data_IF_022056523728
#
_entry.id   IF_022056523728
#
_cell.length_a   1.000
_cell.length_b   1.000
_cell.length_c   1.000
_cell.angle_alpha   90.00
_cell.angle_beta   90.00
_cell.angle_gamma   90.00
#
_symmetry.space_group_name_H-M   'P 1'
#
loop_
_entity.id
_entity.type
_entity.pdbx_description
1 polymer ?
#
# COMPACT_ATOMS: atom_id res chain seq x y z
N UNK A 1 24.83 -12.22 2.52
CA UNK A 1 24.35 -11.00 3.94
C UNK A 1 22.75 -10.54 3.34
N UNK A 2 23.10 -10.16 1.79
CA UNK A 2 21.80 -9.16 1.34
C UNK A 2 20.47 -9.66 1.23
N UNK A 3 20.56 -10.85 1.30
CA UNK A 3 19.00 -11.90 0.88
C UNK A 3 18.70 -11.49 2.55
N UNK A 4 19.28 -11.35 3.63
CA UNK A 4 18.61 -11.54 5.01
C UNK A 4 18.01 -10.35 5.61
N UNK A 5 18.64 -9.48 4.92
CA UNK A 5 18.29 -7.79 4.60
C UNK A 5 16.42 -7.70 3.89
N UNK A 6 16.57 -8.29 2.70
CA UNK A 6 15.65 -8.33 2.38
C UNK A 6 14.03 -9.37 2.54
N UNK A 7 14.24 -10.77 3.12
CA UNK A 7 13.36 -11.40 3.56
C UNK A 7 12.70 -10.90 4.80
N UNK A 8 13.12 -10.22 6.00
CA UNK A 8 12.55 -9.66 7.12
C UNK A 8 11.81 -8.20 6.33
N UNK A 9 12.28 -7.71 5.61
CA UNK A 9 11.12 -6.46 4.58
C UNK A 9 9.87 -7.35 4.02
N UNK A 10 9.87 -8.08 3.74
CA UNK A 10 8.83 -8.56 3.04
C UNK A 10 8.17 -9.64 3.92
N UNK A 11 8.09 -10.01 4.97
CA UNK A 11 7.75 -10.36 6.34
C UNK A 11 6.86 -9.45 6.98
N UNK A 12 7.53 -8.37 6.76
CA UNK A 12 7.21 -6.83 7.36
C UNK A 12 5.46 -6.51 7.00
N UNK A 13 5.75 -6.61 5.63
CA UNK A 13 4.23 -5.93 4.60
C UNK A 13 3.32 -6.94 4.78
N UNK A 14 2.29 -6.49 5.24
CA UNK A 14 1.23 -7.28 5.67
C UNK A 14 0.26 -7.10 4.47
N UNK A 15 0.34 -5.62 3.64
CA UNK A 15 -0.37 -5.83 2.31
C UNK A 15 0.13 -4.83 1.28
N UNK A 16 -0.46 -4.58 -0.03
CA UNK A 16 0.10 -3.21 -1.03
C UNK A 16 -1.26 -3.54 -1.33
N UNK A 17 -1.64 -1.85 -1.24
CA UNK A 17 -2.91 -1.50 -1.75
C UNK A 17 -3.31 -0.53 -2.85
N UNK A 18 -3.49 -0.75 -4.12
CA UNK A 18 -3.88 0.90 -5.12
C UNK A 18 -4.80 0.97 -5.03
N UNK A 19 -5.60 2.42 -4.78
CA UNK A 19 -6.81 2.25 -5.18
C UNK A 19 -6.64 4.20 -6.31
N UNK A 20 -8.07 4.14 -6.97
CA UNK A 20 -7.89 5.45 -7.47
C UNK A 20 -8.45 6.08 -7.08
N UNK A 21 -8.57 7.56 -7.45
CA UNK A 21 -9.38 9.18 -6.69
C UNK A 21 -10.13 8.57 -5.77
N UNK A 22 -11.58 8.06 -6.28
CA UNK A 22 -12.79 7.65 -5.78
C UNK A 22 -12.36 6.31 -4.46
N UNK A 23 -11.56 5.96 -4.42
CA UNK A 23 -11.30 4.84 -3.45
C UNK A 23 -11.45 3.47 -3.99
N UNK A 24 -11.75 3.43 -5.63
CA UNK A 24 -12.14 2.20 -5.59
C UNK A 24 -10.55 1.30 -6.13
N UNK A 25 -10.57 -0.41 -5.65
CA UNK A 25 -9.19 -1.00 -5.86
C UNK A 25 -8.79 -1.19 -7.62
N UNK A 26 -7.64 -0.89 -7.67
CA UNK A 26 -6.81 -1.34 -8.55
C UNK A 26 -5.98 -1.99 -8.46
N UNK A 27 -5.19 -2.78 -7.63
CA UNK A 27 -4.84 -3.59 -7.45
C UNK A 27 -3.89 -3.84 -5.98
N UNK A 28 -4.37 -4.86 -4.72
CA UNK A 28 -4.61 -5.16 -3.45
C UNK A 28 -3.92 -6.98 -3.35
N UNK A 29 -2.94 -6.40 -2.54
CA UNK A 29 -2.33 -7.73 -2.61
C UNK A 29 -2.57 -8.30 -0.68
N UNK A 30 -2.56 -9.09 -0.29
CA UNK A 30 -2.74 -9.35 0.84
C UNK A 30 -1.68 -10.57 1.52
N UNK A 31 -0.92 -10.08 2.26
CA UNK A 31 0.14 -11.19 2.72
C UNK A 31 0.01 -11.82 4.05
N UNK A 32 -1.08 -11.71 4.63
CA UNK A 32 -1.50 -12.25 6.08
C UNK A 32 -2.89 -12.68 6.11
N UNK A 33 -3.19 -13.06 7.00
CA UNK A 33 -4.75 -13.35 7.22
C UNK A 33 -5.70 -12.64 7.61
N UNK A 34 -4.82 -11.23 8.29
CA UNK A 34 -5.05 -10.15 8.82
C UNK A 34 -6.96 -9.98 8.34
N UNK A 35 -7.08 -9.94 7.12
CA UNK A 35 -8.28 -9.54 6.48
C UNK A 35 -8.56 -11.00 5.76
N UNK A 36 -9.36 -11.79 5.97
CA UNK A 36 -9.45 -13.16 5.19
C UNK A 36 -10.11 -12.94 4.01
N UNK A 37 -11.00 -12.33 4.21
CA UNK A 37 -12.57 -12.32 3.36
C UNK A 37 -12.48 -11.08 2.63
N UNK A 38 -13.10 -11.38 0.98
CA UNK A 38 -12.64 -10.05 -0.17
C UNK A 38 -13.56 -8.82 0.90
N UNK A 39 -14.73 -9.23 1.57
CA UNK A 39 -15.44 -8.19 2.28
C UNK A 39 -14.89 -7.50 3.39
N UNK A 40 -14.24 -8.31 4.22
CA UNK A 40 -13.19 -7.28 4.96
C UNK A 40 -11.89 -6.46 4.64
N UNK A 41 -11.65 -7.39 3.20
CA UNK A 41 -10.40 -5.92 2.64
C UNK A 41 -11.44 -5.02 1.68
N UNK A 42 -12.12 -4.98 1.28
CA UNK A 42 -13.04 -4.04 0.79
C UNK A 42 -13.42 -2.37 2.20
N UNK A 43 -13.98 -3.74 3.17
CA UNK A 43 -14.30 -2.75 4.21
C UNK A 43 -13.23 -1.77 4.87
N UNK A 44 -11.68 -2.52 4.47
CA UNK A 44 -10.59 -1.89 5.19
C UNK A 44 -9.99 -1.08 4.51
N UNK A 45 -10.03 -0.99 2.72
CA UNK A 45 -9.58 -0.18 1.60
C UNK A 45 -10.68 1.24 1.86
N UNK A 46 -11.75 1.00 2.26
CA UNK A 46 -12.93 1.98 1.93
C UNK A 46 -12.61 3.11 3.59
N UNK A 47 -12.06 2.49 4.46
CA UNK A 47 -11.44 3.15 5.58
C UNK A 47 -10.40 4.06 5.70
N UNK A 48 -9.31 3.12 4.96
CA UNK A 48 -7.67 3.79 4.60
C UNK A 48 -8.58 5.01 4.11
N UNK A 49 -8.90 4.93 2.57
CA UNK A 49 -9.36 5.81 1.52
C UNK A 49 -9.83 6.98 2.30
N UNK A 50 -11.07 6.56 3.28
CA UNK A 50 -11.86 7.78 3.82
C UNK A 50 -10.35 8.79 4.92
N UNK A 51 -9.73 8.02 5.52
CA UNK A 51 -9.23 8.42 6.35
C UNK A 51 -7.99 9.07 5.62
N UNK A 52 -7.51 9.01 4.71
CA UNK A 52 -6.18 9.35 4.03
C UNK A 52 -6.39 10.49 2.76
N UNK A 53 -7.39 10.24 1.70
CA UNK A 53 -7.69 11.18 0.65
C UNK A 53 -7.70 12.72 1.10
N UNK A 54 -7.87 13.20 2.32
CA UNK A 54 -7.90 14.58 2.86
C UNK A 54 -6.89 14.71 3.67
N UNK A 55 -5.96 14.10 3.66
CA UNK A 55 -4.74 14.27 4.80
C UNK A 55 -3.38 14.80 4.31
N UNK A 56 -2.99 14.94 4.64
CA UNK A 56 -1.07 15.57 4.25
C UNK A 56 -0.30 14.68 4.67
N UNK A 57 -0.78 14.10 5.47
CA UNK A 57 0.33 12.66 6.29
C UNK A 57 0.20 12.11 5.76
N UNK A 58 1.92 11.59 5.67
CA UNK A 58 2.21 10.23 4.44
C UNK A 58 1.82 8.76 5.63
N UNK A 59 1.44 9.00 6.66
CA UNK A 59 1.63 7.79 7.89
C UNK A 59 0.34 8.41 8.35
N UNK A 60 -0.30 7.16 8.67
CA UNK A 60 -1.70 6.59 9.37
C UNK A 60 -1.19 5.89 10.41
N UNK A 61 -1.89 5.58 11.88
CA UNK A 61 -2.28 4.33 12.38
C UNK A 61 -3.85 3.85 12.70
N UNK A 62 -4.18 2.95 11.96
CA UNK A 62 -5.65 2.63 11.63
C UNK A 62 -5.84 0.72 11.71
N UNK A 63 -6.69 0.88 13.19
CA UNK A 63 -7.02 -0.95 13.14
C UNK A 63 -5.63 -1.67 13.78
N UNK A 64 -4.94 -0.99 14.03
CA UNK A 64 -3.91 -1.11 14.87
C UNK A 64 -2.63 -1.55 14.11
N UNK A 65 -2.91 -0.84 12.67
CA UNK A 65 -1.92 -1.40 11.47
C UNK A 65 -0.97 0.19 11.20
N UNK A 66 0.02 0.07 11.02
CA UNK A 66 0.80 1.23 10.20
C UNK A 66 0.62 1.43 8.85
N UNK A 67 -0.11 2.66 8.46
CA UNK A 67 -0.59 2.12 6.81
C UNK A 67 0.66 3.71 6.21
N UNK A 68 1.52 3.12 5.70
CA UNK A 68 2.55 4.16 4.86
C UNK A 68 1.69 4.74 3.67
N UNK A 69 1.41 5.81 2.98
CA UNK A 69 0.68 6.22 2.05
C UNK A 69 1.47 7.18 1.04
N UNK A 70 1.08 7.34 -0.48
CA UNK A 70 1.56 8.35 -1.19
C UNK A 70 0.70 8.38 -2.20
N UNK A 71 -0.08 9.47 -2.49
CA UNK A 71 -1.27 9.90 -3.41
C UNK A 71 -0.48 10.72 -4.75
N UNK A 72 -1.01 10.60 -5.90
CA UNK A 72 -0.77 11.34 -7.00
C UNK A 72 -1.73 12.01 -7.53
N UNK A 73 -2.12 12.63 -8.50
CA UNK A 73 -3.40 12.94 -9.02
C UNK A 73 -4.66 11.88 -9.85
N UNK A 74 -3.77 10.77 -9.74
CA UNK A 74 -4.76 9.61 -10.73
C UNK A 74 -5.06 8.36 -9.46
N UNK A 75 -4.03 8.64 -8.34
CA UNK A 75 -4.13 7.36 -7.75
C UNK A 75 -3.36 7.28 -6.23
N UNK A 76 -3.69 6.58 -5.57
CA UNK A 76 -3.37 6.57 -3.79
C UNK A 76 -2.43 4.89 -4.18
N UNK A 77 -1.49 5.46 -3.66
CA UNK A 77 -0.62 3.81 -3.03
C UNK A 77 -0.11 3.49 -1.60
N UNK A 78 -0.28 2.28 -1.04
CA UNK A 78 -0.80 2.14 0.04
C UNK A 78 0.29 1.05 0.58
N UNK A 79 1.16 0.68 1.39
CA UNK A 79 1.77 -0.04 2.25
C UNK A 79 1.31 -0.28 3.43
N UNK A 80 1.24 -1.78 4.10
CA UNK A 80 0.90 -1.68 5.19
C UNK A 80 1.88 -2.49 6.19
N UNK A 81 1.96 -2.43 7.17
CA UNK A 81 2.55 -2.99 8.14
C UNK A 81 2.01 -2.90 9.43
N UNK A 82 2.49 -4.06 10.33
CA UNK A 82 1.81 -3.72 11.87
C UNK A 82 2.79 -2.77 12.83
N UNK A 83 1.56 -2.46 13.89
CA UNK A 83 1.78 -1.14 14.81
C UNK A 83 3.16 -0.99 15.17
N UNK A 84 3.70 -1.93 15.11
CA UNK A 84 5.31 -1.83 15.51
C UNK A 84 6.16 -2.10 14.81
N UNK A 85 5.97 -1.97 13.48
CA UNK A 85 6.67 -1.46 12.46
C UNK A 85 7.45 -0.49 12.27
N UNK A 86 8.92 -0.70 11.48
CA UNK A 86 9.74 0.39 11.33
C UNK A 86 9.23 1.23 9.90
N UNK A 87 8.60 2.34 10.52
CA UNK A 87 8.17 2.98 9.36
C UNK A 87 8.96 3.58 8.07
N UNK A 88 10.02 3.28 8.60
CA UNK A 88 11.14 3.92 7.36
C UNK A 88 11.35 2.50 6.20
N UNK A 89 11.33 1.53 7.38
CA UNK A 89 11.01 0.64 5.95
C UNK A 89 10.05 0.49 4.77
N UNK A 90 8.19 0.80 5.68
CA UNK A 90 7.55 0.54 5.04
C UNK A 90 7.70 1.80 3.81
N UNK A 91 8.03 2.84 4.14
CA UNK A 91 8.41 4.40 3.40
C UNK A 91 9.42 3.59 2.20
N UNK A 92 10.25 2.80 2.71
CA UNK A 92 11.30 2.91 1.63
C UNK A 92 10.51 1.81 0.17
N UNK A 93 9.69 0.85 0.85
CA UNK A 93 8.58 -0.12 0.32
C UNK A 93 7.77 0.74 -0.91
N UNK A 94 7.12 2.26 -0.30
CA UNK A 94 6.10 2.38 -0.82
C UNK A 94 7.20 3.38 -2.24
N UNK A 95 7.92 4.10 -1.74
CA UNK A 95 8.68 4.83 -2.52
C UNK A 95 8.99 4.14 -3.77
N UNK A 96 9.40 2.69 -3.60
CA UNK A 96 10.18 1.80 -4.66
C UNK A 96 8.89 1.66 -5.63
N UNK A 97 7.70 1.11 -4.74
CA UNK A 97 6.67 0.65 -5.66
C UNK A 97 5.99 1.64 -6.42
N UNK A 98 6.09 3.42 -5.64
CA UNK A 98 5.08 4.12 -6.49
C UNK A 98 6.29 4.75 -7.71
N UNK A 99 7.32 4.65 -7.71
CA UNK A 99 8.39 4.89 -8.30
C UNK A 99 8.39 4.30 -9.94
N UNK A 100 7.90 2.92 -9.49
CA UNK A 100 7.52 1.76 -10.73
C UNK A 100 6.48 2.25 -11.13
N UNK A 101 5.46 2.66 -10.51
CA UNK A 101 3.82 2.66 -10.74
C UNK A 101 4.02 4.10 -11.87
N UNK A 102 4.70 4.93 -11.44
CA UNK A 102 5.01 6.50 -12.29
C UNK A 102 5.19 5.39 -13.65
N UNK A 103 5.94 5.10 -13.26
CA UNK A 103 7.23 4.80 -15.00
C UNK A 103 6.34 3.65 -15.65
N UNK A 104 5.34 3.02 -14.98
CA UNK A 104 4.75 2.06 -16.06
C UNK A 104 3.29 3.09 -16.32
N UNK A 105 3.04 3.92 -15.70
CA UNK A 105 1.98 4.91 -16.24
C UNK A 105 2.31 5.70 -17.06
N UNK A 106 3.50 6.21 -17.05
CA UNK A 106 4.37 6.97 -18.77
C UNK A 106 4.67 6.48 -20.21
N UNK A 107 4.73 5.07 -19.50
CA UNK A 107 5.02 3.62 -20.96
C UNK A 107 4.08 2.92 -21.38
N UNK A 108 3.22 3.04 -20.89
CA UNK A 108 2.27 2.17 -21.07
C UNK A 108 1.17 2.05 -19.88
N UNK A 109 0.18 2.84 -20.30
CA UNK A 109 -1.13 2.88 -19.54
C UNK A 109 -2.17 1.61 -19.04
N UNK A 110 -1.60 0.22 -19.67
CA UNK A 110 -2.73 -1.09 -19.61
C UNK A 110 -2.13 -1.73 -18.77
N UNK A 111 -0.75 -1.36 -17.79
CA UNK A 111 -0.25 -2.27 -17.23
C UNK A 111 -0.62 -2.76 -16.17
N UNK A 112 -1.92 -2.65 -15.59
CA UNK A 112 -2.06 -2.66 -13.77
C UNK A 112 -2.16 -4.24 -13.90
N UNK A 113 -2.54 -4.38 -15.00
CA UNK A 113 -2.78 -6.47 -15.10
C UNK A 113 -1.22 -7.58 -14.17
N UNK A 114 -0.43 -6.77 -14.55
CA UNK A 114 0.80 -6.95 -14.27
C UNK A 114 1.60 -6.66 -13.32
N UNK A 115 0.66 -6.38 -12.15
CA UNK A 115 1.33 -5.97 -10.95
C UNK A 115 0.97 -6.89 -10.08
#
# INVERSE_FOLDING_TARGET
>A
MEALVLEPSLYTVKAIIILDNDGERLFAKYYDDTYPSVKEQRAFEKNIFSKTHRSDSEIALLEGLTVVYKGSIDLYCYVIGSAHQNELMLTAVLNCLFDSLSQMLRYGGDTWGHL
#
